data_IF_466296133583
#
_entry.id   IF_466296133583
#
_cell.length_a   1.000
_cell.length_b   1.000
_cell.length_c   1.000
_cell.angle_alpha   90.00
_cell.angle_beta   90.00
_cell.angle_gamma   90.00
#
_symmetry.space_group_name_H-M   'P 1'
#
loop_
_entity.id
_entity.type
_entity.pdbx_description
1 polymer ?
#
# COMPACT_ATOMS: atom_id res chain seq x y z
N UNK A 1 51.71 3.24 33.42
CA UNK A 1 51.75 1.58 33.62
C UNK A 1 51.37 0.73 32.49
N UNK A 2 51.71 0.59 31.33
CA UNK A 2 51.45 -0.38 30.45
C UNK A 2 52.39 -1.24 29.72
N UNK A 3 52.18 -2.42 29.51
CA UNK A 3 53.48 -3.34 29.29
C UNK A 3 53.15 -4.39 29.01
N UNK A 4 52.71 -5.08 27.41
CA UNK A 4 53.94 -5.80 26.54
C UNK A 4 54.16 -7.50 27.49
N UNK A 5 53.59 -8.63 27.05
CA UNK A 5 54.63 -8.90 25.92
C UNK A 5 55.89 -9.32 26.74
N UNK A 6 56.76 -10.33 26.22
CA UNK A 6 56.72 -11.93 24.58
C UNK A 6 57.33 -12.58 25.48
N UNK A 7 56.92 -14.00 24.60
CA UNK A 7 58.13 -15.20 23.93
C UNK A 7 58.98 -15.76 24.50
N UNK A 8 58.75 -17.09 24.29
CA UNK A 8 60.61 -17.55 24.21
C UNK A 8 60.32 -18.98 22.68
N UNK A 9 60.99 -18.70 21.75
CA UNK A 9 62.17 -19.24 21.21
C UNK A 9 61.83 -20.54 20.66
N UNK A 10 62.34 -21.48 20.37
CA UNK A 10 63.65 -21.18 18.94
C UNK A 10 63.11 -22.63 17.48
N UNK A 11 64.00 -22.42 16.26
CA UNK A 11 64.53 -21.71 15.53
C UNK A 11 64.57 -22.66 14.07
N UNK A 12 64.32 -21.56 13.09
CA UNK A 12 65.32 -21.94 12.05
C UNK A 12 65.92 -23.22 11.39
N UNK A 13 66.93 -23.53 10.33
CA UNK A 13 67.15 -22.48 8.60
C UNK A 13 66.55 -23.19 7.40
N UNK A 14 66.60 -22.84 6.42
CA UNK A 14 66.66 -21.57 5.77
C UNK A 14 66.80 -21.97 4.42
N UNK A 15 67.03 -21.14 3.35
CA UNK A 15 67.50 -20.45 1.93
C UNK A 15 66.73 -21.50 0.62
N UNK A 16 66.63 -20.17 -0.39
CA UNK A 16 66.62 -20.21 -1.89
C UNK A 16 67.76 -20.16 -2.46
N UNK A 17 67.95 -19.88 -3.71
CA UNK A 17 67.08 -19.96 -4.86
C UNK A 17 67.45 -21.06 -5.92
N UNK A 18 67.60 -20.74 -7.50
CA UNK A 18 67.01 -19.48 -8.13
C UNK A 18 66.10 -20.13 -9.60
N UNK A 19 66.39 -20.47 -11.02
CA UNK A 19 65.55 -20.52 -12.33
C UNK A 19 66.59 -21.21 -13.13
N UNK A 20 65.56 -21.75 -14.41
CA UNK A 20 65.57 -21.90 -15.41
C UNK A 20 66.65 -22.72 -16.06
N UNK A 21 66.06 -23.02 -17.33
CA UNK A 21 67.13 -23.44 -18.46
C UNK A 21 65.94 -24.70 -19.69
N UNK A 22 66.29 -25.12 -20.75
CA UNK A 22 65.59 -25.56 -21.85
C UNK A 22 66.76 -26.76 -22.60
N UNK A 23 66.02 -27.51 -23.63
CA UNK A 23 66.33 -28.07 -24.48
C UNK A 23 66.95 -29.99 -24.08
N UNK A 24 67.09 -30.64 -24.88
CA UNK A 24 66.67 -31.06 -25.98
C UNK A 24 66.85 -32.34 -26.68
N UNK A 25 65.57 -32.70 -27.40
CA UNK A 25 65.67 -34.09 -28.60
C UNK A 25 66.02 -35.27 -27.87
N UNK A 26 66.36 -36.00 -29.54
CA UNK A 26 66.24 -36.21 -30.58
C UNK A 26 65.49 -37.70 -31.01
N UNK A 27 65.06 -37.50 -32.61
CA UNK A 27 65.57 -38.25 -33.51
C UNK A 27 64.41 -39.78 -34.04
N UNK A 28 64.14 -40.57 -34.87
CA UNK A 28 64.10 -39.88 -36.62
C UNK A 28 62.89 -40.86 -37.17
N UNK A 29 62.26 -40.05 -38.31
CA UNK A 29 62.28 -40.37 -39.87
C UNK A 29 61.51 -42.18 -40.18
N UNK A 30 61.03 -42.36 -41.14
CA UNK A 30 60.32 -41.79 -42.11
C UNK A 30 59.21 -42.53 -42.71
N UNK A 31 58.20 -42.30 -43.38
CA UNK A 31 58.13 -42.49 -45.01
C UNK A 31 56.62 -41.76 -45.99
N UNK A 32 57.17 -41.40 -46.83
CA UNK A 32 55.74 -40.45 -47.84
C UNK A 32 55.17 -41.30 -48.68
N UNK A 33 53.64 -41.43 -48.95
CA UNK A 33 53.32 -41.77 -50.04
C UNK A 33 52.16 -40.41 -51.08
N UNK A 34 51.90 -40.27 -51.94
CA UNK A 34 50.94 -39.50 -53.08
C UNK A 34 50.25 -38.22 -52.44
N UNK A 35 50.04 -37.38 -53.12
CA UNK A 35 49.32 -35.97 -53.51
C UNK A 35 48.16 -36.43 -53.69
N UNK A 36 47.21 -37.21 -53.29
CA UNK A 36 45.48 -37.56 -53.20
C UNK A 36 45.01 -35.94 -52.55
N UNK A 37 44.13 -35.29 -53.60
CA UNK A 37 43.48 -34.24 -53.55
C UNK A 37 42.93 -34.29 -52.22
N UNK A 38 43.25 -33.25 -51.46
CA UNK A 38 42.54 -33.37 -50.10
C UNK A 38 41.20 -32.64 -50.55
N UNK A 39 40.13 -33.95 -49.75
CA UNK A 39 39.00 -33.28 -49.63
C UNK A 39 38.84 -32.14 -48.59
N UNK A 40 38.64 -30.92 -48.53
CA UNK A 40 38.29 -29.76 -47.95
C UNK A 40 37.19 -30.17 -46.96
N UNK A 41 38.08 -30.25 -45.50
CA UNK A 41 37.18 -30.42 -44.83
C UNK A 41 36.78 -28.60 -43.91
N UNK A 42 35.57 -29.23 -43.86
CA UNK A 42 35.07 -27.76 -43.93
C UNK A 42 35.41 -26.76 -42.75
N UNK A 43 36.11 -25.74 -43.45
CA UNK A 43 36.50 -24.52 -42.71
C UNK A 43 35.38 -24.34 -41.44
N UNK A 44 35.29 -23.98 -40.55
CA UNK A 44 34.70 -23.26 -39.46
C UNK A 44 34.30 -21.92 -40.15
N UNK A 45 33.75 -21.68 -40.92
CA UNK A 45 33.60 -21.10 -41.66
C UNK A 45 32.81 -19.36 -40.95
N UNK A 46 33.46 -18.30 -40.94
CA UNK A 46 32.90 -16.85 -40.62
C UNK A 46 31.53 -16.86 -40.64
N UNK A 47 30.63 -16.74 -39.42
CA UNK A 47 29.26 -17.33 -39.35
C UNK A 47 28.65 -16.91 -40.20
N UNK A 48 28.02 -17.20 -41.39
CA UNK A 48 27.19 -16.57 -42.41
C UNK A 48 25.71 -15.97 -41.93
N UNK A 49 25.84 -14.44 -41.77
CA UNK A 49 24.36 -14.39 -41.36
C UNK A 49 23.64 -14.55 -41.98
N UNK A 50 22.46 -15.65 -40.61
CA UNK A 50 21.52 -16.78 -41.22
C UNK A 50 20.60 -16.29 -41.81
N UNK A 51 19.80 -16.43 -42.92
CA UNK A 51 18.52 -16.13 -43.59
C UNK A 51 17.46 -15.82 -42.39
N UNK A 52 16.93 -14.99 -42.04
CA UNK A 52 15.53 -14.49 -41.11
C UNK A 52 14.34 -14.78 -41.48
N UNK A 53 14.22 -14.96 -42.89
CA UNK A 53 13.27 -15.48 -43.47
C UNK A 53 13.22 -16.83 -44.45
N UNK A 54 14.55 -17.09 -44.24
CA UNK A 54 14.47 -19.05 -44.38
C UNK A 54 13.22 -20.20 -43.89
N UNK A 55 13.14 -21.16 -44.57
CA UNK A 55 12.29 -22.08 -44.88
C UNK A 55 12.41 -22.93 -43.31
N UNK A 56 11.39 -24.04 -42.72
CA UNK A 56 11.82 -24.34 -41.88
C UNK A 56 12.63 -25.82 -41.44
N UNK A 57 12.76 -25.96 -43.26
CA UNK A 57 14.02 -27.09 -43.01
C UNK A 57 15.40 -26.64 -43.09
N UNK A 58 15.58 -25.60 -43.51
CA UNK A 58 16.76 -24.65 -43.67
C UNK A 58 17.22 -24.51 -42.53
N UNK A 59 16.28 -23.94 -41.49
CA UNK A 59 16.70 -23.56 -40.27
C UNK A 59 16.81 -24.30 -39.41
N UNK A 60 15.79 -25.66 -39.51
CA UNK A 60 16.20 -27.24 -38.34
C UNK A 60 17.67 -27.25 -38.59
N UNK A 61 17.87 -27.65 -40.08
CA UNK A 61 19.06 -28.06 -40.26
C UNK A 61 20.34 -27.09 -40.33
N UNK A 62 20.17 -25.87 -39.60
CA UNK A 62 21.63 -24.94 -39.69
C UNK A 62 22.07 -24.43 -40.82
N UNK A 63 21.42 -24.72 -42.06
CA UNK A 63 22.07 -23.88 -42.88
C UNK A 63 21.41 -22.30 -43.45
N UNK A 64 22.37 -21.84 -44.41
CA UNK A 64 22.10 -20.82 -45.63
C UNK A 64 20.59 -21.20 -46.46
N UNK A 65 19.56 -20.79 -46.29
CA UNK A 65 18.14 -20.69 -46.87
C UNK A 65 18.75 -20.27 -48.50
N UNK A 66 18.48 -21.02 -49.80
CA UNK A 66 18.44 -19.82 -50.76
C UNK A 66 17.20 -18.89 -51.09
N UNK A 67 16.37 -18.93 -49.87
CA UNK A 67 15.29 -17.95 -50.21
C UNK A 67 14.37 -17.94 -51.34
N UNK A 68 14.39 -18.77 -52.58
CA UNK A 68 13.63 -19.03 -54.04
C UNK A 68 12.17 -19.66 -53.33
N UNK A 69 11.00 -18.80 -53.88
CA UNK A 69 9.87 -19.85 -54.05
C UNK A 69 9.36 -20.09 -55.13
N UNK A 70 8.43 -21.15 -55.18
CA UNK A 70 7.84 -21.78 -54.23
C UNK A 70 8.68 -22.39 -53.13
N UNK A 71 9.50 -23.42 -53.97
CA UNK A 71 10.69 -23.45 -53.27
C UNK A 71 12.35 -23.27 -53.15
N UNK A 72 13.00 -23.97 -52.08
CA UNK A 72 14.16 -23.23 -51.58
C UNK A 72 15.09 -24.67 -52.67
N UNK A 73 16.69 -23.83 -53.43
CA UNK A 73 17.03 -24.47 -54.02
C UNK A 73 17.68 -26.07 -53.28
N UNK A 74 18.23 -25.73 -51.79
CA UNK A 74 18.12 -26.74 -50.83
C UNK A 74 17.18 -27.87 -50.55
N UNK A 75 16.24 -27.38 -50.38
CA UNK A 75 14.96 -28.44 -50.42
C UNK A 75 14.95 -29.24 -51.42
N UNK A 76 14.39 -28.60 -52.37
CA UNK A 76 13.91 -29.35 -53.99
C UNK A 76 15.19 -30.35 -54.10
N UNK A 77 16.21 -29.93 -53.84
CA UNK A 77 17.67 -30.53 -54.63
C UNK A 77 17.47 -31.94 -53.35
N UNK A 78 16.96 -31.38 -52.70
CA UNK A 78 17.10 -33.50 -51.63
C UNK A 78 15.58 -33.62 -51.67
N UNK A 79 15.18 -33.61 -52.02
CA UNK A 79 13.53 -33.89 -52.30
C UNK A 79 12.85 -33.73 -50.56
N UNK A 80 13.20 -32.41 -50.15
CA UNK A 80 12.21 -32.18 -49.05
C UNK A 80 11.09 -31.05 -49.07
N UNK A 81 10.14 -31.50 -49.01
CA UNK A 81 8.90 -30.33 -48.66
C UNK A 81 9.17 -28.93 -47.89
N UNK A 82 9.13 -27.41 -49.11
CA UNK A 82 9.61 -26.78 -48.94
C UNK A 82 8.91 -25.36 -48.06
N UNK A 83 8.10 -25.61 -46.78
CA UNK A 83 7.05 -25.09 -46.15
C UNK A 83 8.38 -23.56 -45.56
N UNK A 84 8.00 -22.84 -46.02
CA UNK A 84 8.24 -21.32 -45.44
C UNK A 84 7.51 -21.03 -44.36
N UNK A 85 7.69 -20.36 -43.07
CA UNK A 85 7.24 -19.66 -42.27
C UNK A 85 6.02 -18.41 -42.50
N UNK A 86 5.11 -18.46 -42.66
CA UNK A 86 3.94 -17.70 -42.99
C UNK A 86 4.63 -16.52 -42.67
N UNK A 87 4.04 -15.22 -42.83
CA UNK A 87 3.99 -13.84 -42.40
C UNK A 87 3.25 -13.60 -41.67
N UNK A 88 2.91 -13.35 -40.15
CA UNK A 88 1.68 -12.93 -39.69
C UNK A 88 1.52 -11.42 -40.62
N UNK A 89 0.27 -11.43 -41.32
CA UNK A 89 -0.43 -10.43 -41.72
C UNK A 89 -0.50 -9.35 -41.27
N UNK A 90 -0.01 -8.23 -41.25
CA UNK A 90 0.37 -6.98 -40.65
C UNK A 90 -0.92 -6.28 -39.86
N UNK A 91 -0.64 -6.51 -38.48
CA UNK A 91 -1.25 -5.26 -37.75
C UNK A 91 -0.29 -3.89 -38.17
N UNK A 92 -0.85 -3.47 -38.49
CA UNK A 92 -0.18 -2.40 -39.60
C UNK A 92 0.51 -1.71 -38.14
N UNK A 93 1.63 -1.30 -37.73
CA UNK A 93 2.42 -0.65 -37.33
C UNK A 93 3.56 -0.79 -38.47
N UNK A 94 3.88 0.68 -38.93
CA UNK A 94 5.16 1.01 -39.79
C UNK A 94 5.57 2.33 -39.33
N UNK A 95 6.92 1.43 -39.21
CA UNK A 95 8.37 2.71 -39.34
C UNK A 95 9.38 2.15 -40.10
N UNK A 96 9.64 3.16 -41.16
CA UNK A 96 10.11 4.69 -40.32
C UNK A 96 9.56 5.54 -41.62
N UNK A 97 9.23 6.83 -41.04
CA UNK A 97 10.14 8.07 -41.43
C UNK A 97 10.53 8.57 -39.81
N UNK A 98 10.73 9.87 -40.11
CA UNK A 98 10.79 10.60 -38.93
C UNK A 98 9.34 11.59 -39.01
N UNK A 99 8.25 10.78 -38.73
CA UNK A 99 7.19 11.15 -38.38
C UNK A 99 7.26 11.51 -36.94
N UNK A 100 6.84 12.76 -36.67
CA UNK A 100 6.22 13.37 -35.42
C UNK A 100 5.56 12.04 -34.83
N UNK A 101 5.30 11.94 -33.88
CA UNK A 101 4.55 11.33 -33.34
C UNK A 101 3.67 11.58 -33.08
N UNK A 102 2.14 11.92 -33.82
CA UNK A 102 1.36 12.57 -33.49
C UNK A 102 0.72 12.82 -31.97
N UNK A 103 0.79 13.04 -30.84
CA UNK A 103 0.81 13.12 -29.63
C UNK A 103 -0.61 13.24 -29.47
N UNK A 104 -1.79 13.18 -29.55
CA UNK A 104 -2.93 12.74 -29.32
C UNK A 104 -2.96 12.95 -27.90
N UNK A 105 -3.72 14.00 -27.21
CA UNK A 105 -3.25 13.75 -25.95
C UNK A 105 -4.61 12.63 -24.72
N UNK A 106 -4.15 12.14 -24.60
CA UNK A 106 -4.55 10.73 -23.91
C UNK A 106 -4.69 10.89 -22.52
N UNK A 107 -5.73 11.57 -22.34
CA UNK A 107 -6.53 12.06 -20.81
C UNK A 107 -6.80 10.21 -20.53
N UNK A 108 -6.50 10.17 -18.87
CA UNK A 108 -7.17 9.16 -18.53
C UNK A 108 -8.81 9.65 -17.32
N UNK A 109 -9.96 9.26 -18.17
CA UNK A 109 -10.79 9.65 -17.69
C UNK A 109 -11.59 9.30 -16.47
N UNK A 110 -11.09 8.00 -16.28
CA UNK A 110 -11.26 7.55 -14.84
C UNK A 110 -10.33 8.29 -13.96
N UNK A 111 -9.05 8.94 -14.10
CA UNK A 111 -8.75 10.02 -13.19
C UNK A 111 -9.11 11.03 -13.12
N UNK A 112 -10.17 11.87 -13.61
CA UNK A 112 -11.23 13.04 -14.53
C UNK A 112 -12.64 12.59 -13.10
N UNK A 113 -12.52 11.43 -13.29
CA UNK A 113 -13.89 11.22 -12.54
C UNK A 113 -13.70 11.12 -11.21
N UNK A 114 -12.61 10.55 -10.70
CA UNK A 114 -11.96 10.01 -9.63
C UNK A 114 -12.12 11.64 -9.10
N UNK A 115 -10.93 12.35 -9.41
CA UNK A 115 -10.75 13.91 -8.99
C UNK A 115 -12.39 14.81 -9.23
N UNK A 116 -13.46 14.74 -10.11
CA UNK A 116 -14.42 15.17 -9.64
C UNK A 116 -14.76 14.50 -8.49
N UNK A 117 -15.00 13.45 -8.21
CA UNK A 117 -15.89 12.59 -7.03
C UNK A 117 -15.38 13.21 -5.59
N UNK A 118 -14.02 13.27 -5.29
CA UNK A 118 -13.04 13.40 -4.39
C UNK A 118 -13.52 15.08 -4.26
N UNK A 119 -13.80 16.00 -4.75
CA UNK A 119 -14.04 17.42 -4.86
C UNK A 119 -15.77 17.32 -3.78
N UNK A 120 -16.45 16.67 -4.59
CA UNK A 120 -17.88 16.50 -3.80
C UNK A 120 -18.36 16.14 -3.20
N UNK A 121 -18.32 14.51 -2.51
CA UNK A 121 -18.24 13.38 -2.05
C UNK A 121 -17.23 12.35 -1.49
N UNK A 122 -16.31 12.01 -1.43
CA UNK A 122 -15.05 11.29 -1.23
C UNK A 122 -13.76 11.84 -0.23
N UNK A 123 -13.67 13.08 -0.28
CA UNK A 123 -13.00 13.80 0.34
C UNK A 123 -13.14 13.56 2.18
N UNK A 124 -12.01 13.04 3.14
CA UNK A 124 -12.20 12.75 4.03
C UNK A 124 -13.26 13.50 5.24
N UNK A 125 -14.34 13.10 6.06
CA UNK A 125 -15.10 13.25 6.87
C UNK A 125 -15.14 13.76 7.81
N UNK A 126 -13.85 13.99 8.66
CA UNK A 126 -13.26 14.77 9.59
C UNK A 126 -12.04 15.56 9.79
N UNK A 127 -11.99 16.51 10.23
CA UNK A 127 -12.95 16.91 11.18
C UNK A 127 -14.04 18.06 9.90
N UNK A 128 -15.06 17.95 10.47
CA UNK A 128 -16.87 18.82 10.18
C UNK A 128 -15.85 19.95 9.82
N UNK A 129 -16.47 20.48 8.73
CA UNK A 129 -16.18 21.63 7.53
C UNK A 129 -14.96 22.09 6.71
N UNK A 130 -14.23 20.65 7.48
CA UNK A 130 -13.11 20.64 6.66
C UNK A 130 -12.79 20.34 4.80
N UNK A 131 -14.24 20.87 3.99
CA UNK A 131 -14.12 21.21 2.91
C UNK A 131 -13.59 21.91 1.84
N UNK A 132 -12.81 23.21 2.22
CA UNK A 132 -12.18 24.28 1.86
C UNK A 132 -10.91 23.81 1.85
N UNK A 133 -10.38 23.15 3.19
CA UNK A 133 -8.99 22.48 3.28
C UNK A 133 -8.80 21.39 2.27
N UNK A 134 -10.31 20.54 1.62
CA UNK A 134 -9.40 19.58 0.87
C UNK A 134 -9.38 20.16 -0.41
N UNK A 135 -10.51 21.35 -1.12
CA UNK A 135 -10.40 21.69 -2.08
C UNK A 135 -9.03 22.22 -1.99
N UNK A 136 -8.58 22.53 -1.35
CA UNK A 136 -7.14 23.59 -1.68
C UNK A 136 -6.07 22.45 -1.55
N UNK A 137 -6.38 21.42 -0.94
CA UNK A 137 -5.42 19.90 -1.51
C UNK A 137 -5.49 19.04 -2.81
N UNK A 138 -6.87 19.33 -3.46
CA UNK A 138 -7.26 18.95 -4.81
C UNK A 138 -6.73 19.62 -5.72
N UNK A 139 -6.38 21.18 -5.05
CA UNK A 139 -5.91 22.80 -6.23
C UNK A 139 -4.18 22.10 -6.00
N UNK A 140 -3.57 21.62 -5.27
CA UNK A 140 -2.36 21.70 -5.03
C UNK A 140 -1.77 20.36 -5.72
N UNK A 141 -2.59 19.32 -6.01
CA UNK A 141 -2.58 17.68 -6.07
C UNK A 141 -1.65 17.79 -7.27
N UNK A 142 -1.80 18.11 -8.57
CA UNK A 142 -0.92 18.65 -9.64
C UNK A 142 0.62 18.74 -9.49
N UNK A 143 0.83 19.35 -8.27
CA UNK A 143 2.29 19.41 -8.24
C UNK A 143 3.11 18.55 -7.36
N UNK A 144 2.47 17.56 -7.12
CA UNK A 144 2.83 16.22 -6.17
C UNK A 144 1.87 14.77 -6.54
N UNK A 145 2.81 14.42 -7.37
CA UNK A 145 2.06 12.85 -8.11
C UNK A 145 1.52 11.53 -6.64
N UNK A 146 2.04 11.79 -5.39
CA UNK A 146 2.19 10.83 -4.55
C UNK A 146 0.63 11.51 -4.18
N UNK A 147 0.07 12.79 -3.68
CA UNK A 147 -0.67 13.42 -3.51
C UNK A 147 -2.02 13.19 -4.32
N UNK A 148 -1.78 13.34 -5.53
CA UNK A 148 -3.07 12.94 -6.62
C UNK A 148 -3.36 11.63 -6.84
N UNK A 149 -2.33 10.69 -6.58
CA UNK A 149 -2.51 9.36 -6.65
C UNK A 149 -2.84 8.69 -5.33
N UNK A 150 -3.19 9.61 -4.29
CA UNK A 150 -3.41 9.27 -2.80
C UNK A 150 -5.06 9.58 -2.77
N UNK A 151 -5.43 11.16 -3.47
CA UNK A 151 -6.82 11.52 -3.45
C UNK A 151 -7.77 10.92 -4.54
N UNK A 152 -7.15 10.27 -5.71
CA UNK A 152 -7.75 9.80 -7.16
C UNK A 152 -7.96 8.23 -6.12
N UNK A 153 -6.97 7.71 -5.26
CA UNK A 153 -7.15 6.28 -4.75
C UNK A 153 -8.26 5.91 -3.71
N UNK A 154 -8.88 7.10 -3.31
CA UNK A 154 -9.40 7.07 -2.01
C UNK A 154 -10.89 7.38 -2.90
N UNK A 155 -10.95 8.27 -3.91
CA UNK A 155 -12.18 8.71 -4.31
C UNK A 155 -12.84 7.43 -5.63
N UNK A 156 -11.85 6.66 -6.19
CA UNK A 156 -11.99 5.38 -6.83
C UNK A 156 -12.45 4.34 -6.14
N UNK A 157 -12.08 4.68 -4.72
CA UNK A 157 -12.31 3.47 -3.76
C UNK A 157 -13.96 3.62 -3.03
N UNK A 158 -13.79 5.10 -3.15
CA UNK A 158 -14.98 5.50 -2.80
C UNK A 158 -16.51 5.19 -3.89
N UNK A 159 -16.14 5.86 -4.81
CA UNK A 159 -16.72 5.06 -6.32
C UNK A 159 -16.97 3.21 -6.44
N UNK A 160 -16.51 2.19 -5.89
CA UNK A 160 -16.73 0.99 -5.31
C UNK A 160 -17.52 0.44 -4.71
N UNK A 161 -17.70 1.35 -3.56
CA UNK A 161 -18.80 1.04 -2.79
C UNK A 161 -19.87 1.86 -2.68
N UNK A 162 -20.15 2.72 -3.38
CA UNK A 162 -21.52 3.61 -3.68
C UNK A 162 -21.92 3.59 -4.99
N UNK A 163 -21.26 3.64 -5.95
CA UNK A 163 -21.84 3.33 -7.54
C UNK A 163 -22.09 2.16 -8.24
N UNK A 164 -21.64 1.09 -7.28
CA UNK A 164 -21.54 -0.22 -8.40
C UNK A 164 -20.69 -0.57 -9.01
N UNK A 165 -19.94 0.42 -9.83
CA UNK A 165 -18.90 0.30 -10.73
C UNK A 165 -17.76 0.11 -10.21
N UNK A 166 -17.41 -1.12 -10.17
CA UNK A 166 -15.72 -1.89 -9.75
C UNK A 166 -14.22 -0.78 -10.39
N UNK A 167 -13.64 -0.30 -9.32
CA UNK A 167 -12.58 0.35 -9.29
C UNK A 167 -11.65 -0.40 -8.15
N UNK A 168 -11.46 -1.40 -7.74
CA UNK A 168 -10.56 -1.84 -7.07
C UNK A 168 -9.36 -1.98 -7.42
N UNK A 169 -9.26 -2.12 -8.51
CA UNK A 169 -7.87 -2.25 -9.26
C UNK A 169 -6.66 -1.37 -9.14
N UNK A 170 -7.69 0.10 -9.62
CA UNK A 170 -7.50 1.49 -10.08
C UNK A 170 -7.16 1.86 -8.47
N UNK A 171 -8.35 1.60 -7.54
CA UNK A 171 -7.87 2.00 -6.40
C UNK A 171 -6.69 1.45 -5.34
N UNK A 172 -6.08 -0.05 -6.02
CA UNK A 172 -5.14 -0.64 -5.26
C UNK A 172 -3.69 0.06 -5.87
N UNK A 173 -3.71 0.43 -7.26
CA UNK A 173 -2.75 0.58 -8.24
C UNK A 173 -2.56 2.17 -7.17
N UNK A 174 -3.32 2.95 -7.18
CA UNK A 174 -3.17 4.02 -6.86
C UNK A 174 -2.50 4.74 -5.16
N UNK A 175 -3.09 3.68 -4.90
CA UNK A 175 -2.92 3.82 -3.14
C UNK A 175 -1.11 3.01 -3.19
N UNK A 176 -0.82 1.85 -4.32
CA UNK A 176 0.45 1.51 -4.15
C UNK A 176 1.53 2.85 -4.41
N UNK A 177 0.90 3.47 -5.64
CA UNK A 177 2.01 5.05 -6.24
C UNK A 177 1.88 5.54 -5.39
N UNK A 178 0.74 5.82 -4.61
CA UNK A 178 0.83 7.41 -2.99
C UNK A 178 1.42 6.63 -2.15
N UNK A 179 1.79 5.31 -1.48
CA UNK A 179 2.71 4.95 -0.86
C UNK A 179 4.24 5.13 -1.03
N UNK A 180 4.11 4.45 -2.14
CA UNK A 180 5.62 4.62 -2.60
C UNK A 180 6.59 5.87 -2.77
N UNK A 181 5.46 6.86 -3.40
CA UNK A 181 6.16 8.25 -3.37
C UNK A 181 5.74 9.38 -2.15
N UNK A 182 4.71 9.27 -1.22
CA UNK A 182 4.88 9.53 -0.17
C UNK A 182 6.20 8.93 0.97
N UNK A 183 6.72 7.76 0.98
CA UNK A 183 7.70 7.17 1.53
C UNK A 183 9.10 7.92 0.42
N UNK A 184 8.78 7.92 -0.93
CA UNK A 184 10.19 8.63 -1.55
C UNK A 184 10.22 10.06 -0.70
N UNK A 185 9.00 10.98 -0.92
CA UNK A 185 9.17 12.00 -0.26
C UNK A 185 9.17 12.17 1.14
N UNK A 186 9.35 11.21 2.19
CA UNK A 186 9.12 11.38 3.71
C UNK A 186 10.91 11.03 3.86
N UNK A 187 11.72 10.41 3.19
CA UNK A 187 13.13 10.34 2.57
C UNK A 187 13.54 11.60 2.43
N UNK A 188 13.17 12.99 2.00
CA UNK A 188 13.88 13.78 1.61
C UNK A 188 13.40 15.03 2.70
N UNK A 189 13.87 16.25 3.33
CA UNK A 189 13.41 17.46 4.00
C UNK A 189 12.48 17.66 2.74
N UNK A 190 11.35 18.61 4.04
CA UNK A 190 10.58 20.08 2.89
C UNK A 190 11.79 21.09 2.76
N UNK A 191 11.06 21.77 1.50
CA UNK A 191 11.56 22.75 1.00
C UNK A 191 10.70 23.48 1.15
N UNK A 192 9.42 23.55 1.50
CA UNK A 192 8.30 24.29 1.53
C UNK A 192 7.01 24.09 2.49
N UNK A 193 6.55 24.85 3.23
CA UNK A 193 5.05 24.36 4.06
C UNK A 193 4.30 23.78 3.55
N UNK A 194 4.30 24.08 2.15
CA UNK A 194 3.37 23.12 0.57
C UNK A 194 3.95 22.02 0.93
N UNK A 195 5.40 21.40 1.20
CA UNK A 195 5.86 19.90 0.55
C UNK A 195 4.97 19.22 2.25
N UNK A 196 4.81 19.86 3.22
CA UNK A 196 4.63 19.14 4.75
C UNK A 196 3.21 19.43 4.16
N UNK A 197 2.36 20.28 3.71
CA UNK A 197 0.86 20.14 3.51
C UNK A 197 0.45 18.72 2.84
N UNK A 198 1.13 18.86 1.66
CA UNK A 198 1.23 17.75 0.76
C UNK A 198 1.06 16.11 1.17
N UNK A 199 2.48 16.10 1.82
CA UNK A 199 2.89 14.78 2.67
C UNK A 199 1.25 14.39 3.77
N UNK A 200 1.44 15.26 4.40
CA UNK A 200 -0.05 15.39 5.70
C UNK A 200 -1.36 14.88 4.68
N UNK A 201 -1.31 15.96 3.75
CA UNK A 201 -2.72 15.12 3.33
C UNK A 201 -2.82 14.04 2.80
N UNK A 202 -1.73 13.41 2.35
CA UNK A 202 -1.50 11.95 1.48
C UNK A 202 -1.32 10.79 2.29
N UNK A 203 -1.09 11.24 3.94
CA UNK A 203 -1.66 9.96 4.71
C UNK A 203 -2.83 10.46 5.13
N UNK A 204 -3.08 11.35 5.30
CA UNK A 204 -4.66 11.13 5.71
C UNK A 204 -5.55 10.01 4.76
N UNK A 205 -5.57 10.87 3.00
CA UNK A 205 -6.07 10.39 2.29
C UNK A 205 -5.99 8.76 2.45
N UNK A 206 -4.79 8.66 2.50
CA UNK A 206 -4.10 7.02 2.73
C UNK A 206 -5.01 6.30 3.94
N UNK A 207 -4.98 7.37 4.75
CA UNK A 207 -5.27 6.23 6.12
C UNK A 207 -7.34 6.16 6.00
N UNK A 208 -8.05 7.07 5.52
CA UNK A 208 -9.43 7.08 4.97
C UNK A 208 -9.19 5.88 4.15
N UNK A 209 -8.55 5.72 2.89
CA UNK A 209 -8.43 4.50 1.98
C UNK A 209 -8.73 3.15 2.37
N UNK A 210 -7.63 2.78 4.01
CA UNK A 210 -7.82 2.14 4.76
C UNK A 210 -9.08 2.14 5.67
N UNK A 211 -9.78 3.16 6.11
CA UNK A 211 -11.68 3.00 6.47
C UNK A 211 -12.32 2.50 5.57
N UNK A 212 -11.87 2.59 4.01
CA UNK A 212 -12.92 1.86 2.82
C UNK A 212 -12.72 0.39 2.81
N UNK A 213 -11.67 -0.33 3.94
CA UNK A 213 -11.60 -1.66 3.51
C UNK A 213 -12.40 -2.22 4.40
N UNK A 214 -13.11 -3.26 4.09
CA UNK A 214 -13.76 -4.71 5.05
C UNK A 214 -12.81 -5.30 5.94
N UNK A 215 -11.93 -5.35 5.30
CA UNK A 215 -10.72 -6.27 6.07
C UNK A 215 -9.65 -5.26 7.40
N UNK A 216 -9.73 -4.01 6.56
CA UNK A 216 -8.30 -3.30 7.08
C UNK A 216 -8.12 -2.79 8.35
N UNK A 217 -9.20 -2.84 9.47
CA UNK A 217 -9.33 -2.11 10.70
C UNK A 217 -7.99 -1.68 11.33
N UNK A 218 -7.03 -3.08 11.42
CA UNK A 218 -5.47 -2.82 11.40
C UNK A 218 -4.66 -2.03 10.69
N UNK A 219 -5.07 -2.20 9.92
CA UNK A 219 -4.53 -1.16 8.65
C UNK A 219 -4.38 0.38 9.06
N UNK A 220 -6.08 0.42 9.04
CA UNK A 220 -6.18 2.18 9.41
C UNK A 220 -6.01 2.03 11.09
N UNK A 221 -5.41 1.44 11.98
CA UNK A 221 -5.16 1.59 13.32
C UNK A 221 -3.55 2.07 12.97
N UNK A 222 -3.10 1.61 12.19
CA UNK A 222 -1.55 1.79 12.19
C UNK A 222 -1.10 2.84 10.89
N UNK A 223 -2.39 3.13 10.21
CA UNK A 223 -2.11 4.33 9.35
C UNK A 223 -2.49 5.93 9.90
N UNK A 224 -3.48 5.86 10.90
CA UNK A 224 -3.45 6.74 11.60
C UNK A 224 -2.18 7.22 12.88
N UNK A 225 -1.14 6.04 13.11
CA UNK A 225 -0.17 6.41 13.50
C UNK A 225 0.51 6.96 12.89
N UNK A 226 0.94 6.26 11.70
CA UNK A 226 1.69 6.96 10.57
C UNK A 226 1.03 8.78 10.40
N UNK A 227 -0.14 8.97 10.26
CA UNK A 227 -0.83 10.42 10.30
C UNK A 227 -0.04 11.21 11.79
N UNK A 228 -0.48 10.45 12.74
CA UNK A 228 0.42 11.65 13.81
C UNK A 228 1.60 11.74 13.68
N UNK A 229 2.53 10.62 13.88
CA UNK A 229 3.67 10.72 13.64
C UNK A 229 4.41 11.95 12.85
N UNK A 230 3.65 11.75 11.11
CA UNK A 230 3.69 13.44 10.20
C UNK A 230 3.65 14.14 10.35
N UNK A 231 2.53 14.46 10.91
CA UNK A 231 1.78 15.87 11.97
C UNK A 231 3.00 16.45 12.68
N UNK A 232 3.28 15.62 13.83
CA UNK A 232 4.31 16.01 15.12
C UNK A 232 5.45 15.97 14.57
N UNK A 233 6.07 15.87 13.50
CA UNK A 233 7.73 16.02 12.78
C UNK A 233 7.68 16.82 11.46
N UNK A 234 6.25 17.58 10.66
CA UNK A 234 6.39 17.86 9.91
C UNK A 234 5.75 19.46 9.67
N UNK A 235 5.08 19.08 10.49
CA UNK A 235 3.89 20.65 10.86
C UNK A 235 3.40 20.10 12.47
N UNK A 236 4.07 20.61 13.63
CA UNK A 236 4.94 20.82 15.22
C UNK A 236 3.77 21.76 15.14
N UNK A 237 3.73 22.97 14.07
CA UNK A 237 2.61 23.95 14.59
C UNK A 237 1.76 24.33 13.38
N UNK A 238 0.10 23.84 13.74
CA UNK A 238 -0.50 24.11 11.84
C UNK A 238 -1.24 25.31 11.81
N UNK A 239 -0.88 26.12 12.91
CA UNK A 239 -1.20 27.34 12.79
C UNK A 239 -0.55 28.12 11.36
N UNK A 240 0.59 27.30 11.02
CA UNK A 240 1.01 27.76 9.88
C UNK A 240 0.67 27.03 8.52
N UNK A 241 -0.08 26.09 8.54
CA UNK A 241 -0.64 24.95 7.48
C UNK A 241 -2.15 25.43 7.21
N UNK A 242 -2.31 24.93 5.83
CA UNK A 242 -3.89 25.19 5.09
C UNK A 242 -4.54 24.06 6.34
N UNK A 243 -3.85 23.04 7.39
CA UNK A 243 -4.78 22.49 8.44
C UNK A 243 -4.88 23.06 9.46
N UNK A 244 -4.51 24.32 9.34
CA UNK A 244 -4.54 25.00 11.27
C UNK A 244 -5.84 24.58 11.89
N UNK A 245 -6.90 24.39 10.98
CA UNK A 245 -8.60 24.11 12.19
C UNK A 245 -8.77 22.54 11.72
N UNK A 246 -7.53 21.65 12.03
CA UNK A 246 -7.45 20.33 12.30
C UNK A 246 -6.69 20.17 13.84
N UNK A 247 -6.67 20.72 14.43
CA UNK A 247 -6.41 21.22 16.06
C UNK A 247 -7.84 20.32 17.03
N UNK A 248 -7.59 19.64 18.09
CA UNK A 248 -8.25 19.29 18.63
C UNK A 248 -9.45 20.32 19.34
N UNK A 249 -8.73 21.67 19.44
CA UNK A 249 -9.33 23.57 20.30
C UNK A 249 -10.75 23.54 18.89
N UNK A 250 -10.21 23.34 17.65
CA UNK A 250 -10.76 23.86 16.57
C UNK A 250 -12.25 22.84 16.35
N UNK A 251 -12.11 21.15 16.33
CA UNK A 251 -12.58 20.02 16.31
C UNK A 251 -13.63 20.17 17.38
N UNK A 252 -13.41 20.76 18.93
CA UNK A 252 -13.99 20.87 20.11
C UNK A 252 -15.09 21.74 19.86
N UNK A 253 -14.68 23.27 19.43
CA UNK A 253 -15.45 24.80 18.86
C UNK A 253 -16.34 24.55 18.39
N UNK A 254 -16.49 23.76 16.74
CA UNK A 254 -17.05 23.31 15.71
C UNK A 254 -17.83 22.19 16.08
N UNK A 255 -17.70 21.43 16.86
CA UNK A 255 -19.09 20.11 17.21
C UNK A 255 -19.77 21.30 18.26
N UNK A 256 -19.56 21.66 19.20
CA UNK A 256 -20.05 22.30 20.63
C UNK A 256 -21.33 23.47 20.14
N UNK A 257 -20.66 23.76 18.90
CA UNK A 257 -21.22 25.07 17.55
C UNK A 257 -22.73 23.98 17.37
N UNK A 258 -22.43 23.18 16.58
CA UNK A 258 -23.20 22.35 15.86
C UNK A 258 -24.45 21.62 16.24
N UNK A 259 -23.74 20.87 17.68
CA UNK A 259 -24.41 20.40 18.62
C UNK A 259 -25.95 21.57 19.39
N UNK A 260 -25.19 22.57 19.66
CA UNK A 260 -26.52 23.91 20.14
C UNK A 260 -27.16 24.64 19.32
N UNK A 261 -26.59 23.95 17.97
CA UNK A 261 -28.07 24.06 16.87
C UNK A 261 -29.04 23.63 16.38
N UNK A 262 -28.43 22.30 16.80
CA UNK A 262 -29.03 20.99 16.94
C UNK A 262 -30.04 20.88 18.39
N UNK A 263 -31.03 21.82 18.51
CA UNK A 263 -32.29 21.97 19.29
C UNK A 263 -33.18 21.03 19.40
N UNK A 264 -32.70 19.59 19.71
CA UNK A 264 -33.43 18.00 19.75
C UNK A 264 -33.41 17.72 21.56
N UNK A 265 -34.33 17.14 22.36
CA UNK A 265 -33.87 16.47 23.77
C UNK A 265 -33.25 15.45 23.35
N UNK A 266 -32.57 14.90 22.67
CA UNK A 266 -32.02 13.74 22.64
C UNK A 266 -32.06 12.60 23.95
N UNK A 267 -32.61 11.27 23.64
CA UNK A 267 -32.43 10.05 24.97
C UNK A 267 -31.27 10.03 25.30
N UNK A 268 -30.52 9.90 26.55
CA UNK A 268 -29.61 8.95 27.04
C UNK A 268 -29.65 7.86 26.11
N UNK A 269 -28.30 7.45 25.34
CA UNK A 269 -27.69 6.20 25.15
C UNK A 269 -27.77 5.33 25.99
N UNK A 270 -28.22 4.48 25.77
CA UNK A 270 -28.46 2.96 26.57
C UNK A 270 -27.24 2.00 27.01
N UNK A 271 -26.38 3.20 27.37
CA UNK A 271 -24.77 2.35 27.76
C UNK A 271 -24.52 1.39 28.84
N UNK A 272 -25.65 1.10 29.78
CA UNK A 272 -25.14 0.05 30.62
C UNK A 272 -24.38 -1.27 30.62
N UNK A 273 -25.78 -2.02 29.09
CA UNK A 273 -24.62 -3.09 28.61
C UNK A 273 -23.57 -2.63 28.33
N UNK A 274 -23.11 -1.82 27.50
CA UNK A 274 -21.68 -1.49 27.48
C UNK A 274 -20.86 -1.60 28.82
N UNK A 275 -21.26 -1.11 29.48
CA UNK A 275 -20.55 -0.68 30.83
C UNK A 275 -20.76 -2.14 31.26
N UNK A 276 -21.47 -2.99 30.94
CA UNK A 276 -21.52 -4.56 31.81
C UNK A 276 -20.69 -5.34 30.59
N UNK A 277 -20.42 -4.75 29.82
CA UNK A 277 -19.64 -5.81 28.94
C UNK A 277 -17.96 -5.69 29.03
N UNK A 278 -17.58 -4.23 29.08
CA UNK A 278 -16.05 -4.09 29.76
C UNK A 278 -15.76 -4.67 30.77
N UNK A 279 -16.67 -4.93 31.92
CA UNK A 279 -16.43 -5.94 33.05
C UNK A 279 -15.81 -7.19 32.61
N UNK A 280 -16.78 -7.83 31.71
CA UNK A 280 -16.08 -9.17 31.34
C UNK A 280 -15.13 -9.11 30.78
N UNK A 281 -14.70 -7.78 29.53
CA UNK A 281 -13.40 -7.91 29.13
C UNK A 281 -11.85 -7.45 29.56
N UNK A 282 -12.69 -7.01 30.50
CA UNK A 282 -11.45 -7.05 32.05
C UNK A 282 -10.83 -8.12 32.12
N UNK A 283 -11.08 -9.60 32.22
CA UNK A 283 -10.71 -10.78 32.24
C UNK A 283 -10.05 -11.07 31.51
N UNK A 284 -9.35 -10.66 29.95
CA UNK A 284 -8.67 -10.68 28.73
C UNK A 284 -7.33 -9.70 28.80
N UNK A 285 -7.68 -8.59 29.67
CA UNK A 285 -6.80 -7.77 29.29
C UNK A 285 -5.43 -8.06 30.18
N UNK A 286 -4.42 -8.53 29.15
CA UNK A 286 -3.14 -9.10 29.99
C UNK A 286 -2.29 -7.42 30.19
N UNK A 287 -2.23 -7.23 28.75
CA UNK A 287 -0.92 -6.50 27.84
C UNK A 287 -1.43 -5.01 28.88
N UNK A 288 -0.51 -4.56 29.19
CA UNK A 288 0.05 -3.07 29.58
C UNK A 288 -0.95 -2.20 28.37
N UNK A 289 -0.85 -2.54 27.03
CA UNK A 289 -1.28 -1.34 26.16
C UNK A 289 -3.12 -1.47 26.40
N UNK A 290 -3.37 -2.92 26.35
CA UNK A 290 -5.10 -3.15 26.49
C UNK A 290 -5.78 -2.87 27.86
N UNK A 291 -4.96 -3.07 29.03
CA UNK A 291 -6.01 -2.47 30.10
C UNK A 291 -5.33 -0.78 30.19
N UNK A 292 -4.76 0.31 29.70
CA UNK A 292 -4.73 1.31 29.27
C UNK A 292 -5.58 1.62 28.17
N UNK A 293 -5.51 1.12 27.50
CA UNK A 293 -7.68 0.82 26.17
C UNK A 293 -8.50 0.82 27.02
N UNK A 294 -8.69 -0.43 27.42
CA UNK A 294 -9.78 -0.67 28.19
C UNK A 294 -10.27 0.37 29.66
N UNK A 295 -9.21 0.86 30.28
CA UNK A 295 -9.40 2.41 31.39
C UNK A 295 -10.22 3.06 30.71
N UNK A 296 -9.45 3.94 29.44
CA UNK A 296 -10.31 4.13 28.74
C UNK A 296 -11.44 4.44 27.96
N UNK A 297 -11.61 3.41 27.67
CA UNK A 297 -13.40 2.91 27.06
C UNK A 297 -14.40 2.83 28.12
N UNK A 298 -13.59 2.27 29.59
CA UNK A 298 -14.57 2.45 30.86
C UNK A 298 -14.78 3.91 31.54
N UNK A 299 -13.79 5.02 30.86
CA UNK A 299 -13.55 6.51 31.27
C UNK A 299 -15.15 7.21 30.09
N UNK A 300 -14.70 6.79 29.08
CA UNK A 300 -15.56 7.18 27.91
C UNK A 300 -16.64 6.77 27.89
N UNK A 301 -17.44 5.49 28.44
CA UNK A 301 -18.31 5.26 28.59
C UNK A 301 -18.98 5.88 29.88
N UNK A 302 -18.27 6.25 31.10
CA UNK A 302 -19.09 6.30 32.48
C UNK A 302 -19.20 7.77 31.73
N UNK A 303 -18.52 8.90 31.17
CA UNK A 303 -18.73 10.33 30.53
C UNK A 303 -19.78 10.37 29.85
N UNK A 304 -19.85 9.33 29.05
CA UNK A 304 -21.01 9.21 27.89
C UNK A 304 -22.46 9.08 28.70
N UNK A 305 -22.70 8.34 29.64
CA UNK A 305 -23.95 8.57 30.20
C UNK A 305 -23.89 9.83 30.84
N UNK A 306 -23.00 10.56 31.56
CA UNK A 306 -23.34 11.56 32.36
C UNK A 306 -23.14 13.04 31.18
N UNK A 307 -22.31 13.13 30.16
CA UNK A 307 -22.39 13.79 29.29
C UNK A 307 -22.60 13.42 28.13
N UNK A 308 -23.23 12.92 26.84
CA UNK A 308 -22.91 12.36 25.74
C UNK A 308 -21.89 13.12 24.81
N UNK A 309 -22.37 14.51 24.80
CA UNK A 309 -20.97 15.19 24.13
C UNK A 309 -19.94 15.77 24.74
N UNK A 310 -19.64 15.74 26.09
CA UNK A 310 -18.50 15.63 26.44
C UNK A 310 -17.45 14.46 26.08
N UNK A 311 -18.40 12.94 25.78
CA UNK A 311 -17.93 11.74 25.56
C UNK A 311 -17.26 11.95 23.91
N UNK A 312 -17.86 12.57 23.36
CA UNK A 312 -17.88 12.93 21.96
C UNK A 312 -16.40 13.78 21.54
N UNK A 313 -16.47 14.67 22.29
CA UNK A 313 -15.39 15.73 22.20
C UNK A 313 -13.68 14.81 22.89
N UNK A 314 -14.38 13.58 23.85
CA UNK A 314 -13.33 13.03 24.45
C UNK A 314 -12.85 11.80 23.05
N UNK A 315 -13.08 11.54 22.71
CA UNK A 315 -13.02 10.39 21.73
C UNK A 315 -11.45 10.20 20.86
N UNK A 316 -11.43 11.56 20.25
CA UNK A 316 -10.05 11.47 19.64
C UNK A 316 -8.51 11.52 20.53
N UNK A 317 -9.10 11.82 21.91
CA UNK A 317 -7.93 10.97 22.91
C UNK A 317 -7.69 9.43 22.76
N UNK A 318 -8.77 8.50 22.49
CA UNK A 318 -9.13 7.29 21.92
C UNK A 318 -8.46 6.62 21.31
N UNK A 319 -8.50 7.44 19.46
CA UNK A 319 -7.77 7.12 18.47
C UNK A 319 -6.44 7.19 18.50
N UNK A 320 -6.22 8.19 19.47
CA UNK A 320 -4.59 8.48 19.60
C UNK A 320 -4.00 7.70 21.06
N UNK A 321 -4.34 6.73 21.64
CA UNK A 321 -4.30 5.72 22.05
C UNK A 321 -2.80 5.22 22.03
N UNK A 322 -3.20 4.18 20.82
CA UNK A 322 -1.83 3.67 20.01
C UNK A 322 -0.59 4.38 19.69
N UNK A 323 -0.97 5.98 19.22
CA UNK A 323 0.43 6.57 19.69
C UNK A 323 1.16 6.56 20.47
N UNK A 324 0.62 6.71 22.01
CA UNK A 324 1.34 6.35 22.92
C UNK A 324 1.55 5.30 23.53
N UNK A 325 1.74 4.14 22.89
CA UNK A 325 2.27 2.86 23.27
C UNK A 325 3.70 3.07 22.59
N UNK A 326 4.55 2.52 23.42
CA UNK A 326 5.74 1.64 22.35
C UNK A 326 5.83 0.91 21.29
N UNK A 327 7.04 0.74 20.58
CA UNK A 327 6.88 -0.08 19.41
C UNK A 327 6.68 -1.27 19.36
N UNK A 328 7.11 -2.02 20.56
CA UNK A 328 6.83 -3.50 21.53
C UNK A 328 5.43 -3.28 21.94
N UNK A 329 4.89 -2.83 22.57
CA UNK A 329 3.38 -2.43 22.94
C UNK A 329 2.30 -2.25 21.73
N UNK A 330 2.75 -1.61 20.62
CA UNK A 330 1.98 -1.40 19.75
C UNK A 330 2.05 -2.80 18.62
N UNK A 331 2.85 -3.72 18.51
CA UNK A 331 3.20 -4.77 17.26
C UNK A 331 2.48 -5.47 18.37
N UNK A 332 2.54 -5.93 19.17
CA UNK A 332 1.76 -6.88 20.10
C UNK A 332 0.41 -6.65 20.13
N UNK A 333 -0.26 -5.49 20.44
CA UNK A 333 -1.63 -5.01 20.15
C UNK A 333 -1.76 -5.41 18.62
N UNK A 334 -1.32 -4.97 17.66
CA UNK A 334 -1.76 -5.16 16.30
C UNK A 334 -1.48 -6.63 16.09
N UNK A 335 -1.19 -7.42 16.55
CA UNK A 335 -0.85 -8.88 16.03
C UNK A 335 -2.47 -9.47 15.82
N UNK A 336 -2.33 -10.26 14.94
CA UNK A 336 -3.80 -11.08 14.65
C UNK A 336 -4.26 -12.11 15.22
N UNK A 337 -2.91 -12.43 16.24
CA UNK A 337 -3.79 -13.35 17.24
C UNK A 337 -4.14 -12.29 18.56
N UNK A 338 -3.58 -11.25 18.53
CA UNK A 338 -4.62 -10.47 19.94
C UNK A 338 -6.17 -10.29 19.84
N UNK A 339 -6.57 -11.10 20.34
CA UNK A 339 -8.24 -11.14 20.11
C UNK A 339 -8.62 -9.90 21.39
N UNK A 340 -7.79 -9.99 22.13
CA UNK A 340 -8.41 -8.62 23.23
C UNK A 340 -8.30 -7.53 22.46
N UNK A 341 -7.47 -7.36 22.06
CA UNK A 341 -7.14 -6.39 21.13
C UNK A 341 -8.41 -6.05 20.49
N UNK A 342 -8.90 -6.89 19.65
CA UNK A 342 -9.53 -6.96 18.26
C UNK A 342 -11.00 -6.80 19.32
N UNK A 343 -11.32 -7.49 20.45
CA UNK A 343 -12.36 -7.04 21.25
C UNK A 343 -12.56 -5.67 21.33
N UNK A 344 -11.55 -4.59 22.07
CA UNK A 344 -11.48 -3.28 22.80
C UNK A 344 -11.61 -2.37 21.39
N UNK A 345 -11.04 -2.93 20.22
CA UNK A 345 -11.20 -1.97 18.89
C UNK A 345 -12.85 -2.25 18.33
N UNK A 346 -13.33 -3.19 18.71
CA UNK A 346 -14.68 -3.58 18.23
C UNK A 346 -15.74 -2.65 19.31
N UNK A 347 -15.24 -2.70 20.58
CA UNK A 347 -15.87 -1.79 21.65
C UNK A 347 -16.09 -0.58 21.25
N UNK A 348 -14.99 0.14 20.49
CA UNK A 348 -14.26 1.52 20.54
C UNK A 348 -15.27 1.92 19.72
N UNK A 349 -15.27 1.42 18.02
CA UNK A 349 -15.91 1.62 16.88
C UNK A 349 -17.46 1.27 17.37
N UNK A 350 -18.04 0.81 18.09
CA UNK A 350 -19.45 0.88 17.74
C UNK A 350 -19.75 1.72 19.14
N UNK A 351 -19.43 1.90 20.18
CA UNK A 351 -19.27 3.52 21.02
C UNK A 351 -18.69 4.74 20.06
N UNK A 352 -17.94 4.76 19.56
CA UNK A 352 -17.71 6.40 18.42
C UNK A 352 -18.70 6.34 17.38
N UNK A 353 -19.73 5.06 16.40
CA UNK A 353 -20.52 4.81 15.78
C UNK A 353 -22.40 5.46 16.84
N UNK A 354 -22.16 5.14 17.88
CA UNK A 354 -23.34 5.49 18.39
C UNK A 354 -23.60 7.09 19.11
N UNK A 355 -22.02 7.33 19.89
CA UNK A 355 -21.83 9.06 19.66
C UNK A 355 -22.18 9.53 18.58
N UNK A 356 -21.43 9.17 17.38
CA UNK A 356 -21.94 9.74 16.08
C UNK A 356 -23.42 10.05 15.84
N UNK A 357 -24.38 9.25 15.67
CA UNK A 357 -25.49 8.72 15.34
C UNK A 357 -26.16 9.70 16.63
N UNK A 358 -25.98 10.08 17.74
CA UNK A 358 -26.37 10.69 18.97
C UNK A 358 -26.19 12.49 18.48
N UNK A 359 -25.37 13.10 17.75
CA UNK A 359 -24.86 14.49 17.17
C UNK A 359 -24.99 14.58 16.18
N UNK A 360 -24.74 13.70 15.04
CA UNK A 360 -24.46 13.85 13.81
C UNK A 360 -25.95 13.31 13.14
N UNK A 361 -26.39 14.61 12.91
CA UNK A 361 -28.27 14.34 11.60
C UNK A 361 -27.70 13.66 10.48
N UNK A 362 -28.33 12.52 10.26
CA UNK A 362 -27.87 11.48 8.71
C UNK A 362 -27.67 12.44 7.86
N UNK A 363 -27.65 14.16 7.45
CA UNK A 363 -27.81 14.85 6.54
C UNK A 363 -26.25 15.05 5.63
N UNK A 364 -25.54 14.43 5.79
CA UNK A 364 -24.23 13.90 4.67
C UNK A 364 -24.42 12.10 4.24
N UNK A 365 -25.02 11.82 3.64
CA UNK A 365 -25.26 10.58 2.61
C UNK A 365 -23.58 10.09 2.60
N UNK A 366 -23.05 10.81 2.20
CA UNK A 366 -21.67 10.66 1.39
C UNK A 366 -20.62 9.59 1.86
N UNK A 367 -21.20 9.98 3.83
CA UNK A 367 -20.26 9.14 5.05
C UNK A 367 -21.16 8.12 5.56
N UNK A 368 -22.11 8.01 5.22
CA UNK A 368 -22.94 6.78 5.79
C UNK A 368 -22.12 5.68 6.24
N UNK A 369 -21.33 5.64 5.04
CA UNK A 369 -20.10 4.24 5.28
C UNK A 369 -19.12 3.70 6.65
N UNK A 370 -18.91 5.01 7.37
CA UNK A 370 -18.25 4.77 8.44
C UNK A 370 -19.39 3.84 8.94
N UNK A 371 -20.38 3.68 9.22
CA UNK A 371 -21.38 2.79 10.04
C UNK A 371 -21.08 1.46 9.38
N UNK A 372 -20.96 1.25 8.38
CA UNK A 372 -20.95 -0.36 7.41
C UNK A 372 -19.96 -1.06 7.26
N UNK A 373 -18.70 -0.18 6.77
CA UNK A 373 -17.13 -0.37 7.37
C UNK A 373 -16.60 -0.88 8.71
N UNK A 374 -17.22 -0.06 9.62
CA UNK A 374 -17.33 -0.49 11.14
C UNK A 374 -17.94 -1.84 11.55
N UNK A 375 -19.03 -1.68 11.01
CA UNK A 375 -19.80 -2.89 11.19
C UNK A 375 -19.46 -4.17 10.56
N UNK A 376 -18.86 -4.41 9.24
CA UNK A 376 -18.15 -5.03 8.88
C UNK A 376 -17.13 -5.86 9.68
N UNK A 377 -15.96 -4.47 10.09
CA UNK A 377 -14.86 -5.14 10.79
C UNK A 377 -15.01 -5.37 11.83
N UNK A 378 -16.26 -5.33 12.67
CA UNK A 378 -17.18 -5.69 13.95
C UNK A 378 -17.55 -7.30 13.88
N UNK A 379 -18.30 -7.33 12.79
CA UNK A 379 -18.66 -9.08 12.13
C UNK A 379 -17.61 -9.72 11.98
N UNK A 380 -16.76 -9.34 11.06
CA UNK A 380 -15.23 -10.48 10.08
C UNK A 380 -13.92 -9.82 11.88
N UNK A 381 -14.53 -9.43 12.56
CA UNK A 381 -13.59 -9.64 13.90
C UNK A 381 -14.47 -10.54 14.67
N UNK A 382 -15.51 -10.68 14.89
CA UNK A 382 -16.66 -11.95 15.46
C UNK A 382 -16.31 -13.63 14.76
N UNK A 383 -16.29 -13.45 13.12
CA UNK A 383 -16.03 -14.95 12.59
C UNK A 383 -14.83 -15.00 12.66
N UNK A 384 -13.64 -14.27 12.93
CA UNK A 384 -11.90 -14.55 12.78
C UNK A 384 -11.91 -15.14 14.58
N UNK A 385 -12.71 -14.50 15.24
CA UNK A 385 -12.15 -14.85 16.65
C UNK A 385 -12.30 -16.51 17.09
N UNK A 386 -11.24 -17.11 18.10
CA UNK A 386 -11.54 -18.30 18.78
C UNK A 386 -12.62 -18.32 19.65
N UNK A 387 -13.70 -19.09 19.95
CA UNK A 387 -14.98 -19.60 20.91
C UNK A 387 -15.13 -18.46 21.86
N UNK A 388 -14.04 -18.79 22.68
CA UNK A 388 -13.83 -18.41 24.33
C UNK A 388 -13.84 -16.66 23.28
N UNK A 389 -13.96 -16.21 23.27
CA UNK A 389 -14.30 -14.80 22.85
C UNK A 389 -15.56 -14.22 22.60
N UNK A 390 -16.72 -15.34 22.54
CA UNK A 390 -17.95 -15.16 21.82
C UNK A 390 -18.75 -14.24 23.09
N UNK A 391 -18.26 -14.75 24.46
CA UNK A 391 -19.09 -13.77 25.20
C UNK A 391 -19.04 -12.05 25.10
N UNK A 392 -17.57 -11.68 24.92
CA UNK A 392 -16.91 -10.97 25.00
C UNK A 392 -17.07 -9.47 23.60
N UNK A 393 -17.61 -10.60 22.88
CA UNK A 393 -17.96 -9.79 21.33
C UNK A 393 -19.93 -9.61 21.48
N UNK A 394 -20.38 -9.92 22.58
CA UNK A 394 -21.65 -9.47 22.49
C UNK A 394 -22.44 -8.13 22.76
N UNK A 395 -21.74 -7.36 22.81
CA UNK A 395 -22.02 -6.10 23.01
C UNK A 395 -22.00 -5.57 21.37
N UNK A 396 -20.56 -5.48 21.13
CA UNK A 396 -20.11 -5.11 19.64
C UNK A 396 -20.57 -5.32 18.56
N UNK A 397 -20.97 -6.79 18.66
CA UNK A 397 -21.97 -8.10 17.29
C UNK A 397 -23.23 -7.05 17.44
N UNK A 398 -24.22 -7.00 19.18
CA UNK A 398 -25.12 -6.90 19.03
C UNK A 398 -25.65 -5.38 18.46
N UNK A 399 -24.63 -4.11 18.24
CA UNK A 399 -24.68 -2.82 17.85
C UNK A 399 -24.68 -2.94 16.72
N UNK A 400 -23.55 -3.70 15.83
CA UNK A 400 -23.17 -4.03 14.79
C UNK A 400 -24.63 -4.38 13.55
N UNK A 401 -24.98 -5.25 14.25
CA UNK A 401 -26.70 -5.94 13.40
C UNK A 401 -27.34 -5.47 14.19
N UNK A 402 -28.07 -4.49 14.86
CA UNK A 402 -28.65 -3.58 15.14
C UNK A 402 -29.73 -4.49 16.17
N UNK A 403 -29.18 -5.58 16.63
CA UNK A 403 -30.02 -6.23 17.74
C UNK A 403 -30.30 -5.91 18.66
N UNK A 404 -29.48 -4.78 19.32
CA UNK A 404 -29.61 -3.89 20.38
C UNK A 404 -30.02 -2.21 20.23
N UNK A 405 -30.83 -2.37 21.10
CA UNK A 405 -31.67 -0.86 20.50
C UNK A 405 -30.68 0.42 21.77
N UNK A 406 -29.98 1.50 20.75
CA UNK A 406 -29.06 2.84 21.32
C UNK A 406 -30.17 3.55 22.05
#
# INVERSE_FOLDING_TARGET
MPSRQTSILTNTDSATPPKAGENETPNTKINESLPLKRKKKPVPGKGFHKSRRGCYNCKRRRVKCSEAKPECRDCSRMGLICVYPESPLPTSRRSHGITSSSLKPSVNLDHLRFYHHFLLEAYPPAPHGAESVWHNVAAMSHEYEFLANAILGLSAQHLTLFHGTDYSIQALNLRVAAINGLNEALSQPCLTATDADSRYAAIIALTYQSAYMPDAMIEFITMLRGWMFIQTKLIPDLETSIFRNFTREAFVGSMKQHVARQLVNKSAIALDDYVASLKVVRSLCQGTAEIKYLSALERLGRLAKQSPIEAFLEIVPCYALTNKMTEEEFKAFAEPSNGCARVLLSHFLMLNYALEQHFLSPTLKHFAFCKEISTAWVIIVAERLPSGFQQHMMWPLGMATGSMKT
#
